data_IF_028529391850
#
_entry.id   IF_028529391850
#
_cell.length_a   1.000
_cell.length_b   1.000
_cell.length_c   1.000
_cell.angle_alpha   90.00
_cell.angle_beta   90.00
_cell.angle_gamma   90.00
#
_symmetry.space_group_name_H-M   'P 1'
#
loop_
_entity.id
_entity.type
_entity.pdbx_description
1 polymer ?
#
# COMPACT_ATOMS: atom_id res chain seq x y z
N UNK A 1 -18.33 17.31 8.65
CA UNK A 1 -17.21 17.61 7.99
C UNK A 1 -16.65 15.75 8.48
N UNK A 2 -15.97 15.76 6.86
CA UNK A 2 -15.44 14.55 6.60
C UNK A 2 -13.88 14.43 6.98
N UNK A 3 -13.74 13.63 7.78
CA UNK A 3 -12.27 13.68 8.18
C UNK A 3 -11.16 12.44 7.24
N UNK A 4 -10.24 12.76 6.93
CA UNK A 4 -9.83 11.25 6.15
C UNK A 4 -9.41 10.26 7.39
N UNK A 5 -9.48 9.23 7.33
CA UNK A 5 -9.30 8.59 8.29
C UNK A 5 -8.00 8.17 8.11
N UNK A 6 -7.06 7.59 9.84
CA UNK A 6 -5.89 7.46 9.73
C UNK A 6 -6.13 5.83 10.74
N UNK A 7 -4.98 4.88 9.88
CA UNK A 7 -4.85 3.70 9.93
C UNK A 7 -3.19 3.77 10.63
N UNK A 8 -3.54 2.44 11.82
CA UNK A 8 -1.96 2.46 12.05
C UNK A 8 -1.54 1.00 11.01
N UNK A 9 -0.35 1.30 10.55
CA UNK A 9 0.16 0.46 9.76
C UNK A 9 1.40 -0.23 10.04
N UNK A 10 1.58 -1.59 9.59
CA UNK A 10 2.90 -2.26 9.88
C UNK A 10 3.13 -2.87 8.75
N UNK A 11 4.62 -3.18 8.59
CA UNK A 11 4.91 -4.74 7.36
C UNK A 11 6.09 -4.82 7.99
N UNK A 12 7.01 -6.02 7.54
CA UNK A 12 8.47 -5.86 7.32
C UNK A 12 8.65 -5.69 5.77
N UNK A 13 10.33 -5.05 5.81
CA UNK A 13 10.51 -5.39 4.43
C UNK A 13 12.08 -5.84 4.96
N UNK A 14 11.74 -7.44 4.21
CA UNK A 14 13.10 -8.05 4.68
C UNK A 14 12.83 -8.57 6.14
N UNK A 15 14.04 -8.28 6.75
CA UNK A 15 14.28 -8.34 8.28
C UNK A 15 14.13 -7.11 9.23
N UNK A 16 13.65 -5.91 8.18
CA UNK A 16 13.42 -4.35 9.19
C UNK A 16 11.71 -4.20 9.26
N UNK A 17 11.35 -3.87 10.28
CA UNK A 17 9.98 -3.48 10.79
C UNK A 17 9.68 -2.58 10.88
N UNK A 18 8.23 -2.04 9.84
CA UNK A 18 7.86 -0.81 9.64
C UNK A 18 6.61 -0.66 10.72
N UNK A 19 6.15 0.50 11.60
CA UNK A 19 5.49 0.65 12.28
C UNK A 19 5.11 2.29 12.48
N UNK A 20 3.83 2.84 11.64
CA UNK A 20 3.42 3.90 11.62
C UNK A 20 2.14 4.10 11.48
N UNK A 21 1.89 5.85 10.76
CA UNK A 21 0.79 5.74 10.19
C UNK A 21 0.01 6.04 8.87
N UNK A 22 -1.09 5.29 8.80
CA UNK A 22 -1.31 5.82 7.12
C UNK A 22 -2.97 6.55 6.54
N UNK A 23 -2.32 7.30 5.89
CA UNK A 23 -3.97 8.10 5.40
C UNK A 23 -4.74 7.34 4.69
N UNK A 24 -5.86 6.90 4.70
CA UNK A 24 -6.86 6.29 3.57
C UNK A 24 -7.16 7.66 2.42
N UNK A 25 -6.31 7.03 1.52
CA UNK A 25 -7.33 8.63 0.37
C UNK A 25 -8.10 8.16 -0.52
N UNK A 26 -8.91 8.37 -0.57
CA UNK A 26 -10.58 8.21 -1.60
C UNK A 26 -9.86 8.46 -3.05
N UNK A 27 -9.17 9.67 -3.21
CA UNK A 27 -8.63 10.37 -4.27
C UNK A 27 -7.44 9.71 -5.28
N UNK A 28 -6.35 8.22 -4.36
CA UNK A 28 -5.59 7.83 -4.29
C UNK A 28 -5.97 6.79 -5.26
N UNK A 29 -6.02 7.06 -7.08
CA UNK A 29 -6.42 6.08 -8.00
C UNK A 29 -5.00 5.42 -8.42
N UNK A 30 -4.18 5.36 -8.08
CA UNK A 30 -2.62 5.19 -8.54
C UNK A 30 -2.69 3.45 -8.51
N UNK A 31 -2.50 2.87 -9.83
CA UNK A 31 -2.15 1.34 -10.16
C UNK A 31 -0.95 0.89 -10.65
N UNK A 32 -0.47 -0.15 -10.43
CA UNK A 32 0.37 -0.65 -11.29
C UNK A 32 -0.10 -1.07 -12.51
N UNK A 33 0.50 -0.73 -13.39
CA UNK A 33 0.12 -0.70 -15.24
C UNK A 33 0.21 -1.99 -15.49
N UNK A 34 0.97 -3.24 -15.03
CA UNK A 34 1.09 -4.38 -15.37
C UNK A 34 0.69 -5.19 -14.41
N UNK A 35 0.01 -5.09 -13.45
CA UNK A 35 -0.88 -6.02 -12.96
C UNK A 35 -2.42 -5.73 -12.40
N UNK A 36 -2.54 -4.14 -12.82
CA UNK A 36 -3.48 -3.86 -12.25
C UNK A 36 -4.10 -3.30 -10.85
N UNK A 37 -2.85 -3.65 -9.81
CA UNK A 37 -2.92 -3.81 -8.63
C UNK A 37 -2.85 -2.58 -8.21
N UNK A 38 -3.87 -2.21 -7.08
CA UNK A 38 -3.56 -0.74 -6.27
C UNK A 38 -2.33 -0.35 -5.78
N UNK A 39 -1.84 0.99 -5.72
CA UNK A 39 -0.27 1.02 -5.24
C UNK A 39 -0.54 2.08 -4.40
N UNK A 40 -0.15 2.25 -3.12
CA UNK A 40 -0.11 2.70 -2.05
C UNK A 40 1.24 3.37 -1.78
N UNK A 41 1.60 4.61 -1.43
CA UNK A 41 2.81 5.48 -1.45
C UNK A 41 3.23 5.39 -0.22
N UNK A 42 5.03 5.60 0.22
CA UNK A 42 5.46 5.20 1.49
C UNK A 42 6.61 6.19 1.49
N UNK A 43 6.33 7.42 2.07
CA UNK A 43 7.44 8.45 1.89
C UNK A 43 8.62 8.32 2.32
N UNK A 44 9.57 9.31 1.44
CA UNK A 44 10.91 8.95 0.90
C UNK A 44 12.03 8.60 2.54
N UNK A 45 11.51 9.44 3.16
CA UNK A 45 12.85 8.79 4.74
C UNK A 45 12.49 7.55 5.13
N UNK A 46 10.91 7.55 5.22
CA UNK A 46 10.37 5.62 5.95
C UNK A 46 11.61 4.55 4.79
N UNK A 47 10.93 4.74 3.73
CA UNK A 47 11.76 3.85 2.37
C UNK A 47 13.16 3.93 2.67
N UNK A 48 13.64 4.97 3.07
CA UNK A 48 15.16 4.95 3.27
C UNK A 48 15.54 4.47 4.55
N UNK A 49 14.89 4.33 5.68
CA UNK A 49 15.22 3.88 6.57
C UNK A 49 15.24 2.34 6.48
N UNK A 50 14.37 1.56 5.57
CA UNK A 50 14.04 -0.12 5.42
C UNK A 50 14.78 -0.47 4.45
N UNK A 51 15.54 0.73 3.74
CA UNK A 51 16.20 -0.12 2.64
C UNK A 51 15.66 -0.10 0.76
N UNK A 52 14.59 0.29 1.37
CA UNK A 52 13.67 0.38 -0.13
C UNK A 52 14.24 0.89 -0.94
N UNK A 53 14.63 2.46 -1.34
CA UNK A 53 15.30 3.08 -1.44
C UNK A 53 16.60 2.86 -2.24
N UNK A 54 17.32 2.16 -1.99
CA UNK A 54 18.40 1.32 -2.82
C UNK A 54 18.23 0.50 -3.22
N UNK A 55 17.10 -0.88 -3.38
CA UNK A 55 16.52 -2.05 -3.88
C UNK A 55 16.73 -1.65 -5.50
N UNK A 56 17.23 -2.76 -5.80
CA UNK A 56 17.80 -2.70 -7.41
C UNK A 56 16.81 -3.41 -8.08
N UNK A 57 15.99 -4.31 -7.60
CA UNK A 57 14.66 -5.08 -8.35
C UNK A 57 13.35 -4.49 -8.14
N UNK A 58 13.52 -2.87 -7.96
CA UNK A 58 12.01 -1.92 -7.85
C UNK A 58 11.17 -2.25 -8.96
N UNK A 59 10.10 -1.91 -9.15
CA UNK A 59 9.65 -1.62 -10.32
C UNK A 59 9.10 0.00 -10.47
N UNK A 60 9.31 0.38 -11.72
CA UNK A 60 8.87 1.67 -11.67
C UNK A 60 7.66 1.70 -12.37
N UNK A 61 6.91 3.00 -11.37
CA UNK A 61 5.17 2.89 -11.35
C UNK A 61 5.32 4.25 -12.27
N UNK A 62 4.34 4.56 -13.62
CA UNK A 62 4.53 5.78 -13.92
C UNK A 62 3.53 6.55 -13.11
N UNK A 63 3.39 7.91 -12.50
CA UNK A 63 2.59 8.85 -11.91
C UNK A 63 2.55 10.21 -12.87
N UNK A 64 1.69 10.80 -12.92
CA UNK A 64 1.28 12.13 -12.75
C UNK A 64 0.52 13.00 -12.18
N UNK A 65 0.76 14.61 -12.41
CA UNK A 65 -0.38 14.89 -11.18
C UNK A 65 -0.69 16.05 -12.18
N UNK A 66 -2.04 16.75 -11.42
CA UNK A 66 -2.07 17.91 -12.44
C UNK A 66 -0.94 19.06 -12.08
N UNK A 67 -1.11 19.73 -13.71
CA UNK A 67 -0.43 20.65 -13.54
C UNK A 67 1.26 20.56 -13.30
N UNK A 68 1.43 19.04 -13.20
CA UNK A 68 3.27 18.34 -12.79
C UNK A 68 3.70 17.82 -14.28
N UNK A 69 4.58 17.50 -14.00
CA UNK A 69 5.58 16.56 -14.91
C UNK A 69 5.60 15.11 -14.76
N UNK A 70 5.36 14.41 -15.76
CA UNK A 70 5.23 12.90 -15.52
C UNK A 70 6.71 12.65 -14.27
N UNK A 71 6.37 11.34 -14.00
CA UNK A 71 7.07 10.80 -13.49
C UNK A 71 7.50 9.50 -13.19
N UNK A 72 8.06 8.65 -12.82
CA UNK A 72 8.34 7.70 -12.23
C UNK A 72 8.73 6.99 -10.79
N UNK A 73 7.84 6.25 -10.36
CA UNK A 73 8.53 5.89 -8.72
C UNK A 73 8.96 4.88 -8.43
N UNK A 74 9.93 4.58 -7.92
CA UNK A 74 10.34 3.08 -7.22
C UNK A 74 9.03 2.55 -6.53
N UNK A 75 9.10 1.17 -6.98
CA UNK A 75 7.72 0.16 -5.91
C UNK A 75 8.62 -0.81 -5.70
N UNK A 76 7.81 -1.34 -4.65
CA UNK A 76 8.22 -2.78 -4.51
C UNK A 76 6.89 -3.52 -3.81
N UNK A 77 7.16 -4.66 -3.52
CA UNK A 77 5.95 -5.48 -3.09
C UNK A 77 6.19 -5.92 -2.09
N UNK A 78 5.30 -5.65 -0.87
CA UNK A 78 5.23 -5.86 0.43
C UNK A 78 4.44 -7.23 0.59
N UNK A 79 5.17 -8.20 1.60
CA UNK A 79 4.07 -9.23 1.70
C UNK A 79 3.23 -9.38 2.02
N UNK A 80 2.95 -8.76 2.95
CA UNK A 80 1.98 -8.70 4.30
C UNK A 80 1.67 -7.37 4.72
N UNK A 81 0.49 -6.78 4.97
CA UNK A 81 0.07 -5.18 5.04
C UNK A 81 -0.65 -5.57 6.05
N UNK A 82 -0.08 -4.89 7.55
CA UNK A 82 -1.18 -4.73 8.43
C UNK A 82 -2.03 -3.47 8.77
N UNK A 83 -3.06 -3.32 8.63
CA UNK A 83 -3.88 -2.30 8.91
C UNK A 83 -4.61 -2.36 10.12
N UNK A 84 -4.65 -1.39 10.91
CA UNK A 84 -5.43 -1.33 12.29
C UNK A 84 -5.74 0.01 12.52
N UNK A 85 -7.45 -0.11 12.98
CA UNK A 85 -8.42 1.50 12.95
C UNK A 85 -9.32 0.53 13.71
N UNK A 86 -9.53 1.36 14.86
CA UNK A 86 -10.87 1.05 16.13
C UNK A 86 -11.18 -0.03 16.42
N UNK A 87 -10.12 -1.04 16.75
CA UNK A 87 -10.58 -2.57 16.56
C UNK A 87 -10.74 -3.34 15.59
N UNK A 88 -10.83 -2.68 14.54
CA UNK A 88 -10.86 -3.43 13.38
C UNK A 88 -9.22 -3.99 12.93
N UNK A 89 -9.11 -4.95 12.53
CA UNK A 89 -7.68 -5.20 12.09
C UNK A 89 -7.91 -5.65 10.50
N UNK A 90 -6.81 -5.70 9.64
CA UNK A 90 -6.91 -6.12 8.38
C UNK A 90 -5.33 -7.05 7.96
N UNK A 91 -5.42 -7.70 7.08
CA UNK A 91 -3.99 -8.16 6.69
C UNK A 91 -4.06 -8.23 5.22
N UNK A 92 -3.42 -7.66 4.45
CA UNK A 92 -3.50 -7.42 3.33
C UNK A 92 -2.07 -8.25 2.62
N UNK A 93 -2.14 -9.18 1.75
CA UNK A 93 -1.24 -9.66 0.62
C UNK A 93 -0.83 -8.65 -0.24
N UNK A 94 0.56 -8.70 -1.00
CA UNK A 94 1.15 -8.59 -1.73
C UNK A 94 1.15 -7.45 -2.60
N UNK A 95 0.78 -6.55 -1.20
CA UNK A 95 0.65 -4.77 -1.42
C UNK A 95 1.50 -3.96 -2.38
N UNK A 96 1.44 -3.41 -3.52
CA UNK A 96 2.42 -2.65 -3.75
C UNK A 96 2.76 -1.79 -3.09
N UNK A 97 3.74 -1.20 -2.91
CA UNK A 97 3.93 0.33 -2.40
C UNK A 97 4.94 1.08 -3.19
N UNK A 98 4.75 2.30 -3.08
CA UNK A 98 5.62 2.99 -4.36
C UNK A 98 6.24 4.18 -3.21
N UNK A 99 7.51 4.25 -3.54
CA UNK A 99 8.26 5.21 -2.59
C UNK A 99 7.49 6.90 -3.68
N UNK A 100 7.00 8.00 -3.00
CA UNK A 100 6.91 8.93 -2.87
C UNK A 100 7.54 10.01 -2.77
N UNK A 101 7.80 11.14 -3.26
CA UNK A 101 9.17 12.06 -3.30
C UNK A 101 9.03 12.88 -2.13
N UNK A 102 9.97 13.33 -1.01
CA UNK A 102 10.04 14.13 0.47
C UNK A 102 8.85 13.30 1.21
N UNK A 103 8.73 14.25 2.06
CA UNK A 103 7.41 13.66 2.73
C UNK A 103 6.36 14.35 2.56
N UNK A 104 5.38 12.78 2.81
CA UNK A 104 3.76 12.79 2.37
C UNK A 104 3.03 14.02 3.81
N UNK A 105 3.34 13.62 5.09
CA UNK A 105 2.82 14.47 5.92
C UNK A 105 3.40 15.64 6.54
N UNK A 106 3.35 17.25 6.36
CA UNK A 106 4.18 17.96 7.00
C UNK A 106 4.45 18.09 8.27
N UNK A 107 3.19 17.75 8.86
CA UNK A 107 3.18 17.34 10.62
C UNK A 107 3.72 16.51 10.72
N UNK A 108 4.24 15.34 9.86
CA UNK A 108 4.42 14.08 10.19
C UNK A 108 3.02 12.82 10.66
N UNK A 109 2.48 13.24 10.66
CA UNK A 109 1.34 12.59 11.03
C UNK A 109 0.64 11.19 10.35
N UNK A 110 1.40 11.10 9.55
CA UNK A 110 1.28 9.53 8.54
C UNK A 110 2.40 9.69 7.53
N UNK A 111 2.95 8.50 7.36
CA UNK A 111 4.32 8.25 6.43
C UNK A 111 4.11 7.33 5.36
N UNK A 112 2.33 6.94 5.32
CA UNK A 112 1.77 6.43 4.15
C UNK A 112 0.90 6.73 3.69
N UNK A 113 0.27 6.56 2.13
CA UNK A 113 -0.61 6.64 1.47
C UNK A 113 -1.59 5.52 1.02
N UNK A 114 -3.13 5.08 1.42
CA UNK A 114 -3.34 4.02 0.70
C UNK A 114 -4.02 4.16 0.12
N UNK A 115 -4.50 2.93 -0.41
CA UNK A 115 -5.27 3.11 -1.80
C UNK A 115 -6.67 2.59 -1.42
N UNK A 116 -7.47 3.37 -1.58
CA UNK A 116 -9.23 2.45 -1.25
C UNK A 116 -9.70 1.09 -1.92
N UNK A 117 -9.16 0.65 -2.49
CA UNK A 117 -9.11 -0.40 -3.09
C UNK A 117 -8.78 -1.73 -1.97
N UNK A 118 -7.40 -1.71 -0.97
CA UNK A 118 -7.11 -2.61 -0.39
C UNK A 118 -8.47 -2.86 0.80
N UNK A 119 -9.28 -1.90 1.08
CA UNK A 119 -9.99 -2.32 2.11
C UNK A 119 -11.41 -2.58 1.10
N UNK A 120 -11.87 -2.76 0.21
CA UNK A 120 -12.59 -3.24 -0.70
C UNK A 120 -12.77 -4.95 -0.28
N UNK A 121 -13.75 -5.58 -0.60
CA UNK A 121 -13.65 -6.83 -0.48
C UNK A 121 -14.10 -7.60 -1.81
N UNK A 122 -13.34 -8.60 -1.89
CA UNK A 122 -13.74 -9.26 -3.23
C UNK A 122 -14.66 -10.32 -3.40
N UNK A 123 -15.79 -9.72 -3.45
CA UNK A 123 -16.68 -10.30 -3.49
C UNK A 123 -17.00 -12.25 -3.96
N UNK A 124 -16.53 -12.42 -5.28
CA UNK A 124 -16.38 -13.23 -6.17
C UNK A 124 -15.36 -13.97 -5.33
N UNK A 125 -14.49 -13.48 -5.16
CA UNK A 125 -13.13 -14.52 -5.09
C UNK A 125 -12.97 -14.66 -2.94
N UNK A 126 -13.62 -14.21 -2.53
CA UNK A 126 -14.29 -14.94 -1.00
C UNK A 126 -14.94 -15.93 -1.34
N UNK A 127 -15.79 -16.44 -2.23
CA UNK A 127 -16.61 -17.36 -2.30
C UNK A 127 -16.03 -18.23 -2.76
N UNK A 128 -15.32 -18.52 -3.59
CA UNK A 128 -14.70 -19.04 -4.80
C UNK A 128 -13.70 -19.84 -3.51
N UNK A 129 -13.60 -18.83 -2.96
CA UNK A 129 -12.32 -20.38 -2.33
C UNK A 129 -12.75 -20.42 -1.28
N UNK A 130 -13.31 -20.43 -0.64
CA UNK A 130 -13.73 -20.90 -0.19
C UNK A 130 -13.89 -22.21 -0.02
N UNK A 131 -14.21 -22.21 -0.82
CA UNK A 131 -14.62 -22.85 -0.96
C UNK A 131 -13.49 -23.42 -1.06
N UNK A 132 -13.85 -23.31 -1.70
CA UNK A 132 -13.08 -23.86 -2.02
C UNK A 132 -12.05 -24.38 -2.13
N UNK A 133 -12.74 -23.86 -2.56
CA UNK A 133 -12.16 -24.33 -2.20
C UNK A 133 -11.46 -24.47 -1.80
N UNK A 134 -12.08 -25.07 -1.66
CA UNK A 134 -11.75 -25.40 -1.72
C UNK A 134 -11.08 -25.72 -1.34
N UNK A 135 -11.45 -26.05 -1.48
CA UNK A 135 -11.62 -26.50 -1.88
C UNK A 135 -11.45 -26.44 -2.12
N UNK A 136 -11.31 -26.63 -2.25
CA UNK A 136 -11.14 -26.90 -2.49
C UNK A 136 -10.15 -27.36 -2.30
N UNK A 137 -11.31 -27.28 -3.02
CA UNK A 137 -10.63 -28.00 -2.66
C UNK A 137 -9.79 -28.04 -2.80
N UNK A 138 -9.96 -28.05 -3.15
CA UNK A 138 -9.04 -28.20 -3.16
C UNK A 138 -8.59 -28.58 -3.38
N UNK A 139 -8.94 -28.47 -3.75
CA UNK A 139 -8.33 -28.65 -3.53
C UNK A 139 -7.90 -28.67 -3.43
#
# INVERSE_FOLDING_TARGET
RQKHPIWKVSFFWKTKFFSGSALMDSGNSLKDPYTGRPVCILDEETAKKLGISTEKAVRLIPYHSIGRAHGLLRAVTVSELYLRKDGQEKKIADVTVAVGPGRLSRSGGYQMILHPALLEEKKGADHDIKSSDAGKSAV
#
